data_IF_219484538408
#
_entry.id   IF_219484538408
#
_cell.length_a   1.000
_cell.length_b   1.000
_cell.length_c   1.000
_cell.angle_alpha   90.00
_cell.angle_beta   90.00
_cell.angle_gamma   90.00
#
_symmetry.space_group_name_H-M   'P 1'
#
loop_
_entity.id
_entity.type
_entity.pdbx_description
1 polymer ?
#
# COMPACT_ATOMS: atom_id res chain seq x y z
N UNK A 1 12.42 -1.81 3.66
CA UNK A 1 11.54 -1.48 2.38
C UNK A 1 10.89 -3.12 2.70
N UNK A 2 11.30 -3.81 1.37
CA UNK A 2 10.54 -5.06 1.34
C UNK A 2 9.77 -5.40 1.99
N UNK A 3 10.60 -6.26 2.78
CA UNK A 3 10.27 -7.07 4.32
C UNK A 3 8.90 -5.90 5.33
N UNK A 4 9.10 -4.98 5.22
CA UNK A 4 8.22 -3.69 5.72
C UNK A 4 6.80 -3.70 5.44
N UNK A 5 6.67 -3.72 4.04
CA UNK A 5 5.51 -3.60 2.67
C UNK A 5 5.07 -4.92 3.39
N UNK A 6 5.66 -6.21 3.07
CA UNK A 6 5.03 -7.55 3.55
C UNK A 6 4.52 -7.69 4.56
N UNK A 7 4.97 -7.00 5.83
CA UNK A 7 4.63 -7.03 7.40
C UNK A 7 3.17 -5.76 7.36
N UNK A 8 3.38 -4.98 6.32
CA UNK A 8 2.16 -3.90 6.48
C UNK A 8 1.34 -4.70 5.15
N UNK A 9 1.27 -5.45 4.66
CA UNK A 9 0.16 -6.17 3.68
C UNK A 9 -0.75 -7.05 4.68
N UNK A 10 0.40 -7.88 5.19
CA UNK A 10 -0.38 -9.15 6.13
C UNK A 10 -0.62 -8.19 7.66
N UNK A 11 -0.44 -7.07 8.03
CA UNK A 11 -1.35 -6.52 9.03
C UNK A 11 -2.58 -5.78 9.03
N UNK A 12 -3.62 -6.62 9.12
CA UNK A 12 -4.85 -6.24 8.54
C UNK A 12 -5.09 -4.96 9.73
N UNK A 13 -4.67 -4.55 10.65
CA UNK A 13 -5.23 -3.25 11.98
C UNK A 13 -4.15 -2.05 10.58
N UNK A 14 -3.73 -2.14 9.96
CA UNK A 14 -2.90 -0.84 9.40
C UNK A 14 -3.61 -0.33 8.66
N UNK A 15 -4.13 0.53 8.16
CA UNK A 15 -4.75 0.96 7.41
C UNK A 15 -3.68 1.64 6.22
N UNK A 16 -2.81 2.81 6.84
CA UNK A 16 -1.46 3.36 5.81
C UNK A 16 -0.71 3.43 7.15
N UNK A 17 0.50 3.30 6.47
CA UNK A 17 1.92 3.66 6.76
C UNK A 17 2.37 4.76 6.39
N UNK A 18 3.36 5.53 7.16
CA UNK A 18 3.87 6.77 6.88
C UNK A 18 5.22 6.32 6.52
N UNK A 19 6.06 6.04 5.98
CA UNK A 19 7.20 6.33 5.70
C UNK A 19 8.54 7.80 6.18
N UNK A 20 9.96 7.40 6.33
CA UNK A 20 10.76 8.87 6.27
C UNK A 20 10.62 9.20 5.11
N UNK A 21 11.31 10.49 5.39
CA UNK A 21 11.98 11.39 3.76
C UNK A 21 13.25 10.63 3.71
N UNK A 22 12.95 9.79 2.16
CA UNK A 22 13.64 9.50 1.58
C UNK A 22 13.96 10.27 0.21
N UNK A 23 15.43 9.69 -0.25
CA UNK A 23 15.56 10.24 -1.54
C UNK A 23 15.16 9.71 -2.46
N UNK A 24 15.45 10.46 -3.84
CA UNK A 24 15.04 9.62 -5.47
C UNK A 24 14.83 8.59 -6.42
N UNK A 25 15.80 8.00 -5.16
CA UNK A 25 16.03 6.81 -5.90
C UNK A 25 15.35 5.26 -4.75
N UNK A 26 15.07 5.98 -3.57
CA UNK A 26 14.48 5.03 -2.67
C UNK A 26 13.12 5.63 -3.01
N UNK A 27 12.37 6.67 -3.01
CA UNK A 27 10.92 6.71 -3.10
C UNK A 27 10.78 5.97 -4.50
N UNK A 28 11.38 5.96 -5.73
CA UNK A 28 11.36 5.18 -6.62
C UNK A 28 10.96 3.55 -6.20
N UNK A 29 11.99 3.21 -5.37
CA UNK A 29 11.51 1.46 -5.21
C UNK A 29 10.65 1.50 -4.49
N UNK A 30 10.32 2.59 -3.64
CA UNK A 30 9.10 2.43 -2.68
C UNK A 30 7.47 2.36 -3.99
N UNK A 31 7.37 3.20 -4.77
CA UNK A 31 6.64 3.34 -5.32
C UNK A 31 6.38 1.92 -6.10
N UNK A 32 7.22 1.27 -6.57
CA UNK A 32 7.44 0.51 -7.33
C UNK A 32 6.94 -0.90 -6.70
N UNK A 33 7.70 -0.95 -5.47
CA UNK A 33 7.04 -2.18 -4.69
C UNK A 33 5.37 -2.15 -4.09
N UNK A 34 5.08 -1.08 -4.01
CA UNK A 34 4.25 -0.39 -3.47
C UNK A 34 2.85 -0.87 -4.56
N UNK A 35 3.29 -0.55 -5.71
CA UNK A 35 1.91 -0.76 -7.01
C UNK A 35 1.71 -2.11 -7.00
N UNK A 36 3.19 -2.77 -7.06
CA UNK A 36 3.18 -4.43 -7.51
C UNK A 36 2.26 -5.45 -6.08
N UNK A 37 2.18 -4.54 -4.74
CA UNK A 37 1.52 -5.03 -3.84
C UNK A 37 0.32 -5.31 -4.04
N UNK A 38 -0.22 -4.06 -5.33
CA UNK A 38 -1.37 -3.72 -5.04
C UNK A 38 -2.31 -2.39 -3.97
N UNK A 39 -1.31 -1.71 -3.63
CA UNK A 39 -1.48 -0.35 -2.76
C UNK A 39 -1.47 0.58 -3.49
N UNK A 40 -2.20 1.93 -2.57
CA UNK A 40 -1.48 3.18 -3.38
C UNK A 40 -0.94 3.78 -2.38
N UNK A 41 0.17 4.54 -3.01
CA UNK A 41 1.50 5.35 -2.49
C UNK A 41 1.45 6.91 -2.98
N UNK A 42 1.47 7.74 -2.10
CA UNK A 42 1.67 9.38 -2.16
C UNK A 42 2.89 9.84 -1.28
N UNK A 43 3.24 11.02 -2.72
CA UNK A 43 4.37 11.95 -1.96
C UNK A 43 4.04 12.77 -1.22
N UNK A 44 4.41 13.09 -0.22
CA UNK A 44 4.02 14.36 0.09
C UNK A 44 5.32 15.21 0.56
N UNK A 45 5.32 16.30 0.53
CA UNK A 45 6.55 17.63 1.03
C UNK A 45 6.60 18.39 -0.23
N UNK A 46 7.01 19.83 0.32
CA UNK A 46 7.75 20.93 -0.70
C UNK A 46 9.02 20.90 -1.10
N UNK A 47 9.67 20.08 -0.28
CA UNK A 47 11.28 19.93 -0.31
C UNK A 47 11.81 18.98 -0.65
N UNK A 48 12.87 18.89 -1.41
CA UNK A 48 13.40 17.17 -2.02
C UNK A 48 14.10 16.52 -0.73
N UNK A 49 14.31 17.31 0.78
CA UNK A 49 15.05 16.58 1.75
C UNK A 49 13.96 16.41 2.40
N UNK A 50 12.47 17.31 2.65
CA UNK A 50 11.65 17.01 3.40
C UNK A 50 10.35 15.60 3.03
N UNK A 51 10.55 15.72 1.70
CA UNK A 51 10.07 14.75 1.08
C UNK A 51 9.83 12.79 1.08
N UNK A 52 8.48 13.03 2.21
CA UNK A 52 8.11 11.62 2.38
C UNK A 52 6.82 11.05 1.71
N UNK A 53 6.83 9.45 2.17
CA UNK A 53 5.83 8.59 1.40
C UNK A 53 4.84 8.71 2.37
N UNK A 54 3.62 8.26 1.56
CA UNK A 54 2.28 7.72 2.59
C UNK A 54 1.76 6.64 1.65
N UNK A 55 2.00 5.30 2.11
CA UNK A 55 1.32 3.93 1.55
C UNK A 55 -0.56 3.53 2.22
N UNK A 56 -1.27 3.69 1.52
CA UNK A 56 -2.32 3.24 2.01
C UNK A 56 -2.50 1.95 1.32
N UNK A 57 -3.60 0.96 2.24
CA UNK A 57 -4.35 -0.25 2.02
C UNK A 57 -5.27 -0.04 1.05
N UNK A 58 -5.80 -0.39 -0.22
CA UNK A 58 -7.16 -0.31 -0.82
C UNK A 58 -7.82 -1.49 -0.47
N UNK A 59 -8.69 -0.61 0.11
CA UNK A 59 -9.99 -1.97 0.72
C UNK A 59 -10.51 -2.63 -0.40
N UNK A 60 -9.70 -3.54 -0.94
CA UNK A 60 -10.55 -4.86 -1.55
C UNK A 60 -11.34 -5.51 -0.86
N UNK A 61 -12.33 -4.87 -0.21
CA UNK A 61 -12.86 -5.72 1.01
C UNK A 61 -14.19 -5.30 1.07
N UNK A 62 -14.83 -4.57 0.79
CA UNK A 62 -16.27 -4.56 0.73
C UNK A 62 -17.03 -5.80 -0.27
N UNK A 63 -16.73 -6.65 0.45
CA UNK A 63 -17.71 -8.25 -0.32
C UNK A 63 -18.98 -7.56 -0.15
N UNK A 64 -19.38 -7.28 -1.62
CA UNK A 64 -20.52 -7.28 -1.90
C UNK A 64 -21.30 -8.96 -2.10
N UNK A 65 -21.57 -9.46 -1.52
CA UNK A 65 -22.42 -10.57 -1.55
C UNK A 65 -23.95 -10.79 -2.60
N UNK A 66 -22.99 -10.87 -3.51
CA UNK A 66 -23.60 -11.58 -4.37
C UNK A 66 -23.99 -12.91 -4.65
N UNK A 67 -24.47 -13.34 -3.66
CA UNK A 67 -24.99 -15.23 -3.67
C UNK A 67 -24.97 -15.41 -4.97
N UNK A 68 -24.39 -15.83 -5.83
CA UNK A 68 -24.55 -16.67 -7.25
C UNK A 68 -24.69 -17.99 -6.49
N UNK A 69 -25.86 -18.48 -6.40
CA UNK A 69 -26.09 -19.90 -6.08
C UNK A 69 -25.42 -21.11 -7.09
N UNK A 70 -24.70 -21.75 -6.96
CA UNK A 70 -24.62 -22.94 -7.73
C UNK A 70 -24.42 -24.29 -6.77
N UNK A 71 -25.42 -25.26 -7.37
CA UNK A 71 -25.83 -26.59 -6.22
C UNK A 71 -24.50 -27.26 -6.84
N UNK A 72 -23.73 -27.78 -5.52
CA UNK A 72 -23.04 -29.42 -6.47
C UNK A 72 -23.98 -30.02 -6.06
N UNK A 73 -24.40 -30.67 -7.39
CA UNK A 73 -24.40 -32.18 -7.60
C UNK A 73 -23.69 -32.90 -8.39
#
# INVERSE_FOLDING_TARGET
MEQEVSQFIQDSSQTRRKFESMGKIERSIVHDVVEVAGLTSFSFGDDEETRYVMIFKKVSGTRIIITWGFPFN
#
